data_IF_688038992455
#
_entry.id   IF_688038992455
#
_cell.length_a   1.000
_cell.length_b   1.000
_cell.length_c   1.000
_cell.angle_alpha   90.00
_cell.angle_beta   90.00
_cell.angle_gamma   90.00
#
_symmetry.space_group_name_H-M   'P 1'
#
loop_
_entity.id
_entity.type
_entity.pdbx_description
1 polymer ?
#
# COMPACT_ATOMS: atom_id res chain seq x y z
N UNK A 1 -7.93 -6.28 -25.92
CA UNK A 1 -6.94 -5.12 -26.30
C UNK A 1 -8.27 -3.92 -25.56
N UNK A 2 -9.20 -4.02 -26.13
CA UNK A 2 -10.16 -2.96 -25.97
C UNK A 2 -10.87 -2.13 -24.35
N UNK A 3 -9.91 -3.24 -23.43
CA UNK A 3 -9.72 -2.39 -21.90
C UNK A 3 -8.69 -1.43 -21.71
N UNK A 4 -7.37 -2.03 -22.14
CA UNK A 4 -6.39 -1.33 -22.55
C UNK A 4 -6.00 -0.22 -22.84
N UNK A 5 -7.26 -0.10 -24.32
CA UNK A 5 -7.03 1.56 -24.76
C UNK A 5 -8.01 2.40 -24.48
N UNK A 6 -9.13 1.90 -23.60
CA UNK A 6 -10.24 2.67 -22.46
C UNK A 6 -9.02 3.30 -21.32
N UNK A 7 -8.22 2.50 -20.42
CA UNK A 7 -7.65 2.69 -19.61
C UNK A 7 -6.52 3.87 -19.85
N UNK A 8 -5.77 3.76 -21.30
CA UNK A 8 -5.39 4.53 -21.84
C UNK A 8 -6.10 5.75 -21.84
N UNK A 9 -7.06 6.12 -22.94
CA UNK A 9 -7.73 6.80 -23.06
C UNK A 9 -8.08 7.92 -21.93
N UNK A 10 -8.51 7.34 -20.89
CA UNK A 10 -8.56 7.35 -19.40
C UNK A 10 -7.26 8.35 -18.71
N UNK A 11 -6.33 7.95 -19.12
CA UNK A 11 -5.10 8.40 -18.32
C UNK A 11 -4.75 9.41 -19.35
N UNK A 12 -4.71 9.57 -20.15
CA UNK A 12 -4.68 11.24 -21.37
C UNK A 12 -5.79 11.93 -21.23
N UNK A 13 -6.81 11.66 -21.04
CA UNK A 13 -7.65 12.45 -21.04
C UNK A 13 -7.57 12.99 -19.36
N UNK A 14 -7.27 12.85 -18.68
CA UNK A 14 -6.70 13.03 -17.21
C UNK A 14 -5.66 13.89 -17.20
N UNK A 15 -4.61 13.79 -18.39
CA UNK A 15 -3.36 14.38 -18.51
C UNK A 15 -4.23 15.56 -19.41
N UNK A 16 -4.88 15.82 -20.41
CA UNK A 16 -5.21 16.92 -21.05
C UNK A 16 -6.22 17.61 -20.16
N UNK A 17 -6.60 17.07 -19.51
CA UNK A 17 -7.82 18.20 -18.61
C UNK A 17 -7.02 18.89 -17.48
N UNK A 18 -5.59 17.94 -17.00
CA UNK A 18 -4.45 18.82 -15.71
C UNK A 18 -4.05 19.86 -16.46
N UNK A 19 -3.48 19.99 -17.69
CA UNK A 19 -3.37 20.65 -18.88
C UNK A 19 -4.11 21.85 -19.28
N UNK A 20 -4.86 21.43 -19.76
CA UNK A 20 -6.42 22.93 -19.32
C UNK A 20 -6.02 23.34 -18.20
N UNK A 21 -6.36 23.34 -16.90
CA UNK A 21 -7.00 23.35 -15.55
C UNK A 21 -5.27 23.84 -15.06
N UNK A 22 -4.05 24.07 -15.75
CA UNK A 22 -3.14 24.12 -15.04
C UNK A 22 -2.82 25.46 -13.91
N UNK A 23 -3.22 26.10 -14.14
CA UNK A 23 -3.07 27.44 -13.23
C UNK A 23 -3.66 27.27 -12.06
N UNK A 24 -4.84 26.71 -12.35
CA UNK A 24 -5.97 26.44 -11.31
C UNK A 24 -5.63 25.49 -10.05
N UNK A 25 -4.98 24.30 -10.60
CA UNK A 25 -4.83 23.08 -10.38
C UNK A 25 -3.22 23.50 -9.18
N UNK A 26 -2.57 24.31 -9.75
CA UNK A 26 -1.13 24.74 -9.36
C UNK A 26 -1.61 25.77 -7.57
N UNK A 27 -2.56 26.79 -8.22
CA UNK A 27 -3.22 27.54 -7.42
C UNK A 27 -3.20 26.76 -5.83
N UNK A 28 -4.14 25.60 -6.17
CA UNK A 28 -4.89 24.63 -5.42
C UNK A 28 -3.89 23.88 -4.47
N UNK A 29 -2.91 23.82 -5.50
CA UNK A 29 -1.67 22.51 -4.54
C UNK A 29 -1.03 23.26 -3.44
N UNK A 30 -0.92 24.88 -4.08
CA UNK A 30 -0.54 26.34 -3.11
C UNK A 30 -1.12 26.41 -2.06
N UNK A 31 -2.51 26.94 -2.07
CA UNK A 31 -3.07 26.88 -1.07
C UNK A 31 -3.74 25.32 0.22
N UNK A 32 -3.59 24.09 -0.55
CA UNK A 32 -3.76 22.82 0.53
C UNK A 32 -2.37 23.22 1.44
N UNK A 33 -1.16 23.63 0.98
CA UNK A 33 0.07 23.45 1.39
C UNK A 33 0.06 24.69 2.77
N UNK A 34 -0.60 25.65 2.41
CA UNK A 34 -0.97 27.06 3.49
C UNK A 34 -1.83 26.69 4.06
N UNK A 35 -2.71 25.80 4.13
CA UNK A 35 -4.06 25.49 4.91
C UNK A 35 -3.61 24.44 5.93
N UNK A 36 -1.95 23.62 5.31
CA UNK A 36 -1.82 22.27 6.27
C UNK A 36 -0.70 23.18 7.02
N UNK A 37 -0.11 24.17 7.04
CA UNK A 37 0.75 25.45 7.86
C UNK A 37 -0.32 25.94 9.12
N UNK A 38 -1.52 25.89 8.66
CA UNK A 38 -2.09 26.65 9.54
C UNK A 38 -2.52 25.48 10.31
N UNK A 39 -3.08 26.29 12.10
CA UNK A 39 -3.20 24.89 13.01
C UNK A 39 -4.87 24.95 13.35
N UNK A 40 -5.48 24.97 11.96
CA UNK A 40 -6.67 24.68 12.25
C UNK A 40 -7.42 23.45 12.05
N UNK A 41 -7.92 22.60 13.45
CA UNK A 41 -7.80 21.23 13.15
C UNK A 41 -9.35 20.93 13.38
N UNK A 42 -10.02 20.63 12.53
CA UNK A 42 -11.89 20.53 12.09
C UNK A 42 -11.98 18.94 12.27
N UNK A 43 -10.76 18.46 11.76
CA UNK A 43 -11.29 16.74 11.72
C UNK A 43 -11.38 16.16 13.10
N UNK A 44 -12.78 15.54 13.22
CA UNK A 44 -13.33 14.53 14.40
C UNK A 44 -12.70 13.06 14.76
N UNK A 45 -11.25 12.94 14.25
CA UNK A 45 -10.48 11.04 14.30
C UNK A 45 -11.42 10.76 13.78
N UNK A 46 -11.04 9.64 13.33
CA UNK A 46 -11.45 8.25 13.48
C UNK A 46 -10.73 6.89 13.97
N UNK A 47 -11.34 6.06 14.72
CA UNK A 47 -10.82 4.81 14.99
C UNK A 47 -11.29 3.83 14.36
N UNK A 48 -11.03 2.51 14.37
CA UNK A 48 -11.13 1.54 13.61
C UNK A 48 -11.90 0.67 14.78
N UNK A 49 -12.90 -0.35 14.09
CA UNK A 49 -12.77 -1.63 14.67
C UNK A 49 -12.01 -2.43 15.25
N UNK A 50 -12.36 -2.43 16.87
CA UNK A 50 -11.26 -3.77 17.65
C UNK A 50 -11.32 -5.01 16.70
N UNK A 51 -9.87 -5.49 16.86
CA UNK A 51 -9.88 -6.72 15.99
C UNK A 51 -9.45 -7.75 17.39
N UNK A 52 -11.44 -8.98 17.45
CA UNK A 52 -10.66 -9.60 18.82
C UNK A 52 -10.00 -11.29 17.84
N UNK A 53 -10.03 -11.53 16.63
CA UNK A 53 -9.33 -12.43 15.95
C UNK A 53 -7.58 -12.42 16.32
N UNK A 54 -7.26 -13.84 16.73
CA UNK A 54 -6.11 -13.88 16.55
C UNK A 54 -5.41 -14.75 15.29
N UNK A 55 -6.26 -14.35 14.31
CA UNK A 55 -5.54 -14.61 12.90
C UNK A 55 -5.77 -13.86 12.52
N UNK A 56 -4.25 -13.55 11.18
CA UNK A 56 -4.11 -12.47 10.56
C UNK A 56 -3.83 -13.24 8.97
N UNK A 57 -4.65 -12.52 8.21
CA UNK A 57 -4.75 -13.15 6.76
C UNK A 57 -3.85 -12.59 6.02
N UNK A 58 -2.87 -12.92 5.31
CA UNK A 58 -1.74 -12.78 4.93
C UNK A 58 -2.10 -13.02 3.30
N UNK A 59 -1.83 -11.83 2.69
CA UNK A 59 -1.36 -11.79 0.98
C UNK A 59 -0.21 -11.65 0.84
N UNK A 60 0.38 -12.19 -0.32
CA UNK A 60 1.43 -11.94 -0.78
C UNK A 60 1.36 -12.36 -2.61
N UNK A 61 1.31 -11.27 -3.00
CA UNK A 61 0.89 -11.51 -4.56
C UNK A 61 2.44 -11.86 -5.42
N UNK A 62 2.41 -12.47 -6.62
CA UNK A 62 3.65 -12.79 -7.47
C UNK A 62 3.14 -12.99 -8.95
N UNK A 63 3.73 -12.29 -9.42
CA UNK A 63 4.08 -12.99 -10.86
C UNK A 63 4.98 -13.73 -11.46
N UNK A 64 3.92 -14.68 -12.35
CA UNK A 64 4.39 -16.56 -13.03
C UNK A 64 5.49 -16.20 -13.58
N UNK A 65 5.85 -15.74 -14.10
CA UNK A 65 7.08 -15.25 -14.89
C UNK A 65 8.55 -15.19 -14.03
N UNK A 66 8.02 -15.02 -12.55
CA UNK A 66 9.35 -14.81 -11.71
C UNK A 66 10.11 -15.69 -11.53
N UNK A 67 11.11 -15.53 -11.09
CA UNK A 67 12.35 -16.71 -10.27
C UNK A 67 11.31 -16.57 -8.49
N UNK A 68 11.81 -17.57 -7.87
CA UNK A 68 11.65 -17.56 -6.51
C UNK A 68 12.23 -16.65 -5.53
N UNK A 69 13.42 -16.42 -6.35
CA UNK A 69 14.69 -16.07 -5.71
C UNK A 69 15.36 -14.87 -6.79
N UNK A 70 15.21 -13.91 -6.30
CA UNK A 70 15.51 -12.41 -7.17
C UNK A 70 16.58 -11.68 -6.12
N UNK A 71 17.45 -10.76 -7.45
CA UNK A 71 18.01 -9.96 -6.87
C UNK A 71 17.18 -8.42 -7.97
N UNK A 72 16.96 -7.62 -7.10
CA UNK A 72 16.37 -6.14 -7.81
C UNK A 72 17.11 -4.75 -7.75
N UNK A 73 17.43 -4.33 -8.76
CA UNK A 73 18.32 -3.01 -8.94
C UNK A 73 16.70 -1.87 -9.14
N UNK A 74 16.86 -1.27 -7.56
CA UNK A 74 16.58 0.04 -7.78
C UNK A 74 16.88 1.42 -8.21
N UNK A 75 16.06 2.01 -8.87
CA UNK A 75 16.40 3.63 -9.68
C UNK A 75 17.32 4.02 -8.75
N UNK A 76 17.99 4.06 -7.93
CA UNK A 76 19.11 4.42 -6.87
C UNK A 76 20.27 4.14 -7.27
N UNK A 77 20.32 3.23 -8.07
CA UNK A 77 21.45 1.86 -7.81
C UNK A 77 21.24 1.17 -7.14
N UNK A 78 21.16 1.20 -6.14
CA UNK A 78 20.99 0.26 -4.45
C UNK A 78 20.21 -1.37 -5.45
N UNK A 79 20.61 -2.39 -5.07
CA UNK A 79 20.63 -3.83 -5.41
C UNK A 79 19.61 -4.23 -3.61
N UNK A 80 18.92 -5.16 -3.86
CA UNK A 80 18.71 -5.94 -2.93
C UNK A 80 18.25 -7.38 -3.66
N UNK A 81 17.88 -8.44 -2.41
CA UNK A 81 17.58 -9.65 -2.46
C UNK A 81 16.35 -9.35 -2.21
N UNK A 82 15.30 -10.17 -2.62
CA UNK A 82 13.90 -10.55 -2.72
C UNK A 82 13.76 -11.32 -3.19
N UNK A 83 12.09 -12.22 -3.17
CA UNK A 83 11.72 -13.64 -3.64
C UNK A 83 10.56 -13.93 -2.90
N UNK A 84 9.92 -14.66 -4.32
CA UNK A 84 8.45 -15.27 -3.29
C UNK A 84 9.30 -16.17 -2.03
N UNK A 85 9.92 -16.98 -2.42
CA UNK A 85 10.50 -18.27 -1.41
C UNK A 85 11.20 -18.04 -0.28
N UNK A 86 11.94 -16.85 0.27
CA UNK A 86 12.06 -15.94 0.96
C UNK A 86 10.90 -15.68 1.56
N UNK A 87 10.61 -14.97 1.27
CA UNK A 87 9.19 -14.37 1.75
C UNK A 87 8.16 -14.73 2.27
N UNK A 88 8.09 -16.27 1.53
CA UNK A 88 7.11 -17.39 2.44
C UNK A 88 7.58 -18.07 3.55
N UNK A 89 9.11 -18.38 3.50
CA UNK A 89 10.09 -19.21 4.88
C UNK A 89 10.00 -18.05 5.64
N UNK A 90 9.93 -16.96 5.49
CA UNK A 90 9.80 -16.13 6.85
C UNK A 90 8.41 -15.96 7.23
N UNK A 91 7.41 -16.36 6.63
CA UNK A 91 5.91 -15.95 6.85
C UNK A 91 5.61 -17.61 7.24
N UNK A 92 6.18 -18.41 7.18
CA UNK A 92 5.98 -19.81 7.59
C UNK A 92 6.61 -19.81 9.02
N UNK A 93 7.31 -19.69 9.06
CA UNK A 93 8.98 -19.73 10.29
C UNK A 93 8.46 -18.52 11.34
N UNK A 94 7.42 -17.89 11.40
CA UNK A 94 6.59 -17.07 12.32
C UNK A 94 6.38 -17.64 13.52
N UNK A 95 6.85 -17.46 14.80
CA UNK A 95 6.55 -17.96 15.56
C UNK A 95 6.15 -16.88 16.97
N UNK A 96 5.43 -15.91 16.37
CA UNK A 96 5.19 -14.83 17.61
C UNK A 96 3.73 -15.74 17.88
N UNK A 97 2.90 -14.21 18.42
CA UNK A 97 1.50 -14.30 19.41
C UNK A 97 0.59 -14.61 18.06
N UNK A 98 0.59 -14.64 16.98
CA UNK A 98 -0.83 -14.39 15.90
C UNK A 98 -0.26 -16.21 15.51
N UNK A 99 -1.49 -16.12 14.88
CA UNK A 99 -1.56 -17.41 13.71
C UNK A 99 -1.70 -16.94 12.31
N UNK A 100 -0.99 -17.05 11.36
CA UNK A 100 -0.98 -16.47 9.90
C UNK A 100 -1.91 -17.35 9.04
N UNK A 101 -2.81 -17.22 8.35
CA UNK A 101 -3.60 -17.74 7.07
C UNK A 101 -3.25 -17.58 6.17
N UNK A 102 -2.12 -17.92 5.11
CA UNK A 102 -1.11 -17.26 4.20
C UNK A 102 -1.84 -17.42 2.60
N UNK A 103 -2.17 -16.50 2.33
CA UNK A 103 -2.68 -16.87 0.68
C UNK A 103 -2.08 -15.92 -0.37
N UNK A 104 -1.64 -17.02 -1.04
CA UNK A 104 -0.89 -16.66 -2.78
C UNK A 104 -1.45 -16.05 -3.82
N UNK A 105 -1.75 -14.85 -4.15
CA UNK A 105 -1.91 -15.02 -5.31
C UNK A 105 -0.74 -14.39 -6.74
N UNK A 106 -1.26 -15.64 -7.67
CA UNK A 106 -0.41 -15.85 -8.68
C UNK A 106 -1.00 -14.77 -10.09
N UNK A 107 -0.05 -14.12 -10.75
CA UNK A 107 -1.07 -13.52 -11.97
C UNK A 107 -0.08 -14.50 -13.15
N UNK A 108 -0.96 -14.62 -14.02
CA UNK A 108 -0.12 -15.52 -15.10
C UNK A 108 -0.28 -17.42 -14.56
N UNK A 109 -0.81 -17.92 -14.25
CA UNK A 109 -0.52 -19.12 -12.82
C UNK A 109 0.04 -20.30 -13.88
N UNK A 110 -0.46 -19.87 -15.20
CA UNK A 110 0.28 -21.12 -16.42
C UNK A 110 1.43 -20.68 -16.21
N UNK A 111 2.25 -19.76 -15.92
CA UNK A 111 3.52 -19.73 -16.72
C UNK A 111 4.45 -20.37 -15.27
N UNK A 112 3.62 -20.48 -13.91
CA UNK A 112 4.20 -20.24 -12.79
C UNK A 112 4.54 -22.27 -12.37
N UNK A 113 6.38 -21.94 -12.92
CA UNK A 113 6.78 -23.49 -12.91
C UNK A 113 6.92 -23.87 -11.57
N UNK A 114 7.20 -23.30 -10.38
CA UNK A 114 7.09 -23.77 -9.18
C UNK A 114 5.98 -24.46 -7.80
N UNK A 115 4.89 -24.19 -8.53
CA UNK A 115 3.75 -24.04 -7.64
C UNK A 115 3.42 -25.65 -6.69
N UNK A 116 4.32 -26.71 -6.83
CA UNK A 116 4.12 -27.52 -5.95
C UNK A 116 5.26 -27.43 -5.19
N UNK A 117 6.36 -26.36 -4.84
CA UNK A 117 7.38 -26.17 -4.47
C UNK A 117 6.98 -25.14 -3.31
N UNK A 118 5.93 -24.44 -4.03
CA UNK A 118 5.30 -23.37 -2.93
C UNK A 118 4.32 -23.41 -1.97
N UNK A 119 3.37 -24.68 -2.79
CA UNK A 119 2.25 -25.06 -1.89
C UNK A 119 2.41 -25.56 -0.29
N UNK A 120 3.29 -26.22 -0.39
CA UNK A 120 3.47 -26.67 1.70
C UNK A 120 3.88 -24.79 2.49
N UNK A 121 3.97 -24.02 1.94
CA UNK A 121 4.07 -22.38 2.44
C UNK A 121 2.96 -22.08 2.63
N UNK A 122 1.28 -22.11 2.54
CA UNK A 122 0.62 -21.57 1.84
C UNK A 122 -0.77 -22.02 2.19
N UNK A 123 -1.91 -21.64 2.27
CA UNK A 123 -3.28 -22.18 3.30
C UNK A 123 -3.98 -21.94 2.11
N UNK A 124 -3.48 -21.33 0.86
CA UNK A 124 -4.64 -20.78 -0.42
C UNK A 124 -4.18 -20.55 -1.34
N UNK A 125 -4.61 -20.38 -2.92
CA UNK A 125 -3.80 -19.62 -3.78
C UNK A 125 -4.96 -19.07 -4.93
N UNK A 126 -4.77 -17.93 -5.20
CA UNK A 126 -6.38 -17.05 -5.94
C UNK A 126 -5.37 -17.14 -7.44
N UNK A 127 -5.31 -17.80 -8.45
CA UNK A 127 -5.47 -17.52 -9.45
C UNK A 127 -5.58 -15.87 -10.07
N UNK A 128 -5.11 -15.27 -10.43
CA UNK A 128 -5.46 -14.22 -11.08
C UNK A 128 -5.10 -13.39 -12.68
N UNK A 129 -5.48 -12.13 -13.58
CA UNK A 129 -5.12 -11.32 -14.32
C UNK A 129 -3.76 -10.43 -13.91
N UNK A 130 -2.83 -10.70 -14.77
CA UNK A 130 -1.40 -9.95 -14.66
C UNK A 130 -2.12 -8.49 -15.02
N UNK A 131 -3.27 -8.20 -15.34
CA UNK A 131 -3.71 -6.86 -15.69
C UNK A 131 -3.46 -6.17 -15.06
N UNK A 132 -3.63 -5.76 -13.61
CA UNK A 132 -3.77 -5.10 -12.65
C UNK A 132 -2.63 -5.03 -11.80
N UNK A 133 -1.35 -5.83 -12.27
CA UNK A 133 -0.03 -6.00 -10.95
C UNK A 133 -0.91 -6.75 -9.98
N UNK A 134 0.21 -6.21 -9.06
CA UNK A 134 -0.33 -6.37 -7.97
C UNK A 134 -2.15 -6.21 -7.06
N UNK A 135 -2.25 -5.11 -7.38
CA UNK A 135 -3.81 -4.63 -7.45
C UNK A 135 -4.59 -5.99 -8.08
N UNK A 136 -4.34 -6.25 -8.85
CA UNK A 136 -5.01 -8.24 -8.91
C UNK A 136 -5.06 -8.52 -8.20
N UNK A 137 -4.39 -9.51 -7.20
CA UNK A 137 -4.34 -10.14 -6.59
C UNK A 137 -5.04 -9.87 -5.53
N UNK A 138 -4.46 -8.11 -5.05
CA UNK A 138 -4.80 -7.61 -3.70
C UNK A 138 -6.35 -7.73 -3.85
N UNK A 139 -7.11 -6.76 -4.98
CA UNK A 139 -9.00 -6.92 -5.39
C UNK A 139 -9.20 -8.04 -5.15
N UNK A 140 -8.88 -9.48 -5.29
CA UNK A 140 -9.59 -10.45 -5.53
C UNK A 140 -9.68 -11.07 -4.42
N UNK A 141 -8.30 -11.06 -3.67
CA UNK A 141 -8.11 -11.58 -1.96
C UNK A 141 -9.51 -10.88 -1.12
N UNK A 142 -8.96 -9.17 -1.37
CA UNK A 142 -10.36 -8.22 -0.70
C UNK A 142 -11.95 -8.80 -0.76
N UNK A 143 -11.97 -9.40 -1.81
CA UNK A 143 -13.06 -10.09 -2.60
C UNK A 143 -13.58 -10.91 -1.61
N UNK A 144 -12.53 -12.01 -1.59
CA UNK A 144 -12.56 -13.63 -0.79
C UNK A 144 -12.91 -13.43 0.65
N UNK A 145 -12.47 -12.29 1.01
CA UNK A 145 -12.68 -12.58 2.79
C UNK A 145 -13.47 -11.29 3.15
N UNK A 146 -14.14 -10.48 2.39
CA UNK A 146 -15.08 -9.61 2.48
C UNK A 146 -16.26 -9.71 3.64
N UNK A 147 -16.23 -10.70 3.76
CA UNK A 147 -17.89 -11.20 4.53
C UNK A 147 -17.29 -12.15 5.44
N UNK A 148 -15.98 -12.13 6.19
CA UNK A 148 -15.14 -12.66 7.09
C UNK A 148 -15.48 -11.27 8.32
N UNK A 149 -15.24 -12.32 9.77
CA UNK A 149 -15.16 -11.65 10.41
C UNK A 149 -13.88 -10.27 10.85
N UNK A 150 -13.92 -9.03 11.47
CA UNK A 150 -12.97 -8.23 11.43
C UNK A 150 -11.31 -8.69 11.81
N UNK A 151 -10.94 -8.79 11.14
CA UNK A 151 -9.30 -9.42 11.14
C UNK A 151 -7.96 -8.29 10.32
N UNK A 152 -6.95 -8.55 11.56
CA UNK A 152 -6.00 -7.48 11.10
C UNK A 152 -5.31 -8.61 8.93
N UNK A 153 -5.20 -7.86 8.73
CA UNK A 153 -4.80 -8.05 6.84
C UNK A 153 -3.44 -7.34 6.62
N UNK A 154 -2.34 -8.62 5.86
CA UNK A 154 -1.26 -8.17 5.28
C UNK A 154 -1.39 -8.05 3.63
N UNK A 155 -0.97 -7.03 2.91
CA UNK A 155 -1.06 -7.21 1.67
C UNK A 155 0.61 -6.90 1.39
N UNK A 156 1.05 -8.05 0.95
CA UNK A 156 2.44 -7.64 0.24
C UNK A 156 2.56 -8.12 -1.09
N UNK A 157 3.56 -7.63 -1.87
CA UNK A 157 4.30 -8.71 -3.09
C UNK A 157 5.65 -8.64 -2.80
N UNK A 158 5.85 -10.04 -3.62
CA UNK A 158 7.35 -11.24 -3.23
C UNK A 158 8.69 -9.97 -3.66
N UNK A 159 8.10 -8.64 -3.56
CA UNK A 159 9.52 -7.79 -3.71
C UNK A 159 10.02 -6.89 -2.43
N UNK A 160 9.65 -7.82 -1.05
CA UNK A 160 9.88 -7.57 -0.20
C UNK A 160 11.85 -7.86 0.22
N UNK A 161 12.21 -7.22 0.43
CA UNK A 161 13.51 -7.13 0.79
C UNK A 161 13.81 -8.41 2.15
N UNK A 162 14.82 -9.27 1.02
CA UNK A 162 15.15 -10.35 2.58
C UNK A 162 15.44 -10.71 3.62
N UNK A 163 16.14 -9.13 3.84
CA UNK A 163 16.83 -8.98 5.12
C UNK A 163 15.63 -8.16 5.85
N UNK A 164 14.68 -9.26 6.82
CA UNK A 164 13.32 -9.23 7.38
C UNK A 164 13.70 -9.77 8.73
N UNK A 165 13.48 -9.05 10.01
CA UNK A 165 13.25 -9.52 11.13
C UNK A 165 12.06 -9.54 11.56
N UNK A 166 11.73 -10.34 12.94
CA UNK A 166 10.12 -10.45 13.28
C UNK A 166 9.81 -9.01 13.54
N UNK A 167 8.47 -8.70 12.46
CA UNK A 167 7.95 -7.32 12.97
C UNK A 167 6.57 -7.37 13.08
N UNK A 168 6.01 -8.71 12.94
CA UNK A 168 4.44 -8.86 12.84
C UNK A 168 3.46 -8.37 14.36
N UNK A 169 4.45 -8.73 15.28
CA UNK A 169 3.97 -8.59 16.61
C UNK A 169 3.65 -7.36 16.95
N UNK A 170 5.41 -6.76 16.74
CA UNK A 170 5.60 -5.17 17.07
C UNK A 170 3.97 -4.48 15.92
N UNK A 171 4.50 -4.87 14.95
CA UNK A 171 3.63 -3.92 14.38
C UNK A 171 1.76 -3.80 14.42
N UNK A 172 1.19 -5.16 15.08
CA UNK A 172 -0.30 -5.68 15.84
C UNK A 172 0.04 -4.88 17.13
N UNK A 173 0.75 -4.70 18.11
CA UNK A 173 1.31 -4.29 19.17
C UNK A 173 0.74 -2.56 18.79
N UNK A 174 1.39 -2.12 18.16
CA UNK A 174 1.25 -0.44 17.90
C UNK A 174 0.09 -0.33 16.95
N UNK A 175 -0.59 -1.09 16.39
CA UNK A 175 -1.66 -0.99 15.70
C UNK A 175 -3.14 -0.57 16.79
N UNK A 176 -2.77 -1.84 17.54
CA UNK A 176 -4.08 -2.39 19.03
C UNK A 176 -3.78 -0.84 19.80
N UNK A 177 -2.60 0.13 19.84
CA UNK A 177 -2.04 0.72 20.42
C UNK A 177 -2.36 2.79 20.00
N UNK A 178 -2.86 2.59 18.33
CA UNK A 178 -3.25 3.50 17.76
C UNK A 178 -4.44 3.33 16.69
N UNK A 179 -6.02 3.00 17.55
CA UNK A 179 -6.44 2.96 16.80
C UNK A 179 -7.16 3.92 15.45
N UNK A 180 -6.97 4.78 15.87
CA UNK A 180 -6.74 6.00 14.87
C UNK A 180 -5.93 5.57 13.62
N UNK A 181 -5.00 4.69 13.23
CA UNK A 181 -4.11 4.43 12.22
C UNK A 181 -4.81 2.88 11.51
N UNK A 182 -5.57 3.98 10.34
CA UNK A 182 -6.18 3.26 8.98
C UNK A 182 -5.21 2.20 8.46
N UNK A 183 -4.36 2.17 8.33
CA UNK A 183 -3.31 1.63 7.12
C UNK A 183 -1.74 2.10 7.46
N UNK A 184 -0.31 0.59 8.13
CA UNK A 184 0.49 1.06 8.22
C UNK A 184 1.36 0.18 6.92
N UNK A 185 2.49 1.26 6.87
CA UNK A 185 3.25 0.47 5.57
C UNK A 185 4.52 0.67 6.17
N UNK A 186 5.71 1.00 5.37
CA UNK A 186 6.73 0.39 5.08
C UNK A 186 7.92 1.52 4.40
N UNK A 187 7.44 1.82 3.21
CA UNK A 187 7.23 2.85 2.37
C UNK A 187 6.44 3.89 1.68
N UNK A 188 6.60 5.04 1.69
CA UNK A 188 5.73 6.33 1.21
C UNK A 188 6.35 6.80 -0.08
N UNK A 189 5.17 7.36 -0.86
CA UNK A 189 5.64 8.47 -1.88
C UNK A 189 4.52 9.80 -1.24
N UNK A 190 5.72 11.11 -1.11
CA UNK A 190 4.46 12.36 -1.00
C UNK A 190 4.12 13.21 -2.61
N UNK A 191 4.73 12.33 -3.67
CA UNK A 191 4.31 12.67 -5.14
C UNK A 191 3.50 11.46 -5.72
N UNK A 192 2.54 12.14 -6.85
CA UNK A 192 2.26 11.95 -8.07
C UNK A 192 2.67 11.88 -9.25
N UNK A 193 3.70 11.39 -9.70
CA UNK A 193 5.00 11.50 -10.72
C UNK A 193 3.72 11.43 -12.01
N UNK A 194 2.48 10.66 -12.08
CA UNK A 194 1.98 10.77 -13.08
C UNK A 194 0.92 11.63 -13.49
N UNK A 195 1.65 12.41 -13.02
CA UNK A 195 0.38 14.11 -13.16
C UNK A 195 1.52 15.40 -13.78
N UNK A 196 1.33 16.38 -14.34
CA UNK A 196 1.80 17.25 -14.80
C UNK A 196 1.71 18.85 -13.39
N UNK A 197 0.65 18.29 -12.23
CA UNK A 197 0.90 18.95 -11.65
C UNK A 197 2.12 19.92 -10.90
N UNK A 198 2.71 20.32 -11.03
CA UNK A 198 3.89 20.99 -10.00
C UNK A 198 4.07 20.98 -8.62
N UNK A 199 4.84 20.42 -7.70
CA UNK A 199 4.59 20.51 -6.35
C UNK A 199 3.84 19.72 -6.11
N UNK A 200 2.81 19.04 -6.45
CA UNK A 200 1.58 18.20 -6.13
C UNK A 200 1.99 17.21 -4.87
N UNK A 201 1.52 17.21 -3.88
CA UNK A 201 2.18 16.83 -2.42
C UNK A 201 0.50 15.87 -2.02
N UNK A 202 1.09 14.70 -2.13
CA UNK A 202 0.19 13.50 -2.28
C UNK A 202 0.62 12.11 -0.87
N UNK A 203 0.95 12.62 0.19
CA UNK A 203 1.72 10.99 0.90
C UNK A 203 0.68 10.08 0.92
N UNK A 204 1.14 9.24 0.31
CA UNK A 204 0.70 8.08 0.53
C UNK A 204 1.57 7.09 0.54
N UNK A 205 1.08 5.48 1.24
CA UNK A 205 2.00 4.04 1.48
C UNK A 205 1.93 3.64 0.09
N UNK A 206 3.05 3.13 0.07
CA UNK A 206 3.87 2.22 -1.59
C UNK A 206 2.72 0.93 -1.38
N UNK A 207 2.33 0.49 -2.54
CA UNK A 207 1.80 -0.99 -2.47
C UNK A 207 2.50 -2.33 -2.24
N UNK A 208 3.55 -2.23 -1.69
CA UNK A 208 4.52 -3.75 -1.82
C UNK A 208 4.53 -4.40 -0.72
N UNK A 209 4.06 -3.46 0.64
CA UNK A 209 3.62 -3.86 2.19
C UNK A 209 2.77 -2.70 2.98
N UNK A 210 1.48 -3.12 3.11
CA UNK A 210 0.35 -2.50 3.74
C UNK A 210 -0.71 -3.57 5.05
N UNK A 211 -0.52 -3.29 6.67
CA UNK A 211 -0.65 -3.78 7.35
C UNK A 211 -2.12 -2.65 7.75
N UNK A 212 -3.69 -3.58 7.42
CA UNK A 212 -4.45 -3.05 7.81
C UNK A 212 -5.53 -3.79 8.53
N UNK A 213 -6.87 -3.54 8.60
CA UNK A 213 -8.04 -4.52 9.03
C UNK A 213 -9.09 -5.03 7.75
N UNK A 214 -9.82 -5.72 8.19
CA UNK A 214 -10.96 -5.80 6.51
C UNK A 214 -12.01 -4.92 7.09
N UNK A 215 -12.12 -4.75 7.91
CA UNK A 215 -13.09 -3.15 8.56
C UNK A 215 -12.67 -1.93 7.59
N UNK A 216 -11.69 -1.45 7.98
CA UNK A 216 -10.99 -0.61 7.10
C UNK A 216 -11.13 -1.10 5.79
N UNK A 217 -10.66 -1.91 4.74
CA UNK A 217 -11.16 -2.18 3.85
C UNK A 217 -12.02 -2.16 3.53
N UNK A 218 -13.07 -2.50 3.66
CA UNK A 218 -14.50 -2.20 3.51
C UNK A 218 -15.22 -0.96 3.51
N UNK A 219 -14.52 0.07 4.47
CA UNK A 219 -14.87 1.19 4.33
C UNK A 219 -14.13 1.81 2.98
N UNK A 220 -13.34 1.61 2.61
CA UNK A 220 -12.28 2.29 1.49
C UNK A 220 -12.96 1.72 0.25
N UNK A 221 -13.28 0.70 0.38
CA UNK A 221 -14.35 0.04 -0.55
C UNK A 221 -15.56 0.77 -1.23
N UNK A 222 -16.03 0.87 0.08
CA UNK A 222 -17.56 1.80 0.19
C UNK A 222 -17.58 3.34 -0.28
N UNK A 223 -16.44 3.67 -0.30
CA UNK A 223 -16.20 5.20 -0.56
C UNK A 223 -15.04 5.06 -1.58
N UNK A 224 -15.20 4.21 -2.56
CA UNK A 224 -14.68 4.11 -3.76
C UNK A 224 -15.65 3.17 -4.90
N UNK A 225 -16.55 3.66 -4.43
CA UNK A 225 -18.04 3.11 -5.24
C UNK A 225 -18.14 1.66 -5.33
N UNK A 226 -17.85 1.05 -4.15
CA UNK A 226 -18.32 -0.09 -4.01
C UNK A 226 -16.92 -1.27 -4.77
N UNK A 227 -15.93 -0.46 -5.13
CA UNK A 227 -14.78 -1.14 -5.94
C UNK A 227 -13.56 -0.75 -4.80
N UNK A 228 -13.07 -1.80 -5.33
CA UNK A 228 -11.48 -1.97 -4.54
C UNK A 228 -10.62 -1.12 -5.35
N UNK A 229 -9.99 -0.04 -4.87
CA UNK A 229 -8.96 1.19 -5.47
C UNK A 229 -8.14 0.07 -6.59
N UNK A 230 -8.18 0.49 -7.77
CA UNK A 230 -7.13 -0.03 -8.86
C UNK A 230 -7.88 -1.20 -9.32
N UNK A 231 -9.06 -1.74 -8.80
CA UNK A 231 -9.36 -2.67 -9.17
C UNK A 231 -9.88 -2.57 -11.13
N UNK A 232 -9.81 -3.64 -12.13
CA UNK A 232 -9.96 -3.63 -13.74
C UNK A 232 -9.02 -2.52 -14.21
N UNK A 233 -8.20 -1.91 -13.91
CA UNK A 233 -7.45 -1.04 -14.29
C UNK A 233 -6.15 -1.71 -14.74
N UNK A 234 -5.91 -1.26 -16.34
CA UNK A 234 -4.79 -2.40 -16.85
C UNK A 234 -3.58 -1.02 -17.36
N UNK A 235 -4.01 0.08 -17.33
CA UNK A 235 -2.67 1.22 -17.45
C UNK A 235 -2.24 1.30 -16.10
N UNK A 236 -0.72 1.50 -16.13
CA UNK A 236 0.14 1.23 -15.39
C UNK A 236 0.48 2.62 -14.37
N UNK A 237 0.27 3.76 -15.28
CA UNK A 237 0.41 4.98 -14.70
C UNK A 237 -0.98 5.30 -14.00
N UNK A 238 -1.66 4.89 -14.99
CA UNK A 238 -3.28 4.94 -14.24
C UNK A 238 -3.43 4.26 -12.80
N UNK A 239 -2.95 3.20 -12.67
CA UNK A 239 -2.94 2.21 -11.61
C UNK A 239 -2.55 2.98 -10.28
N UNK A 240 -1.85 3.34 -10.76
CA UNK A 240 -0.56 4.04 -9.30
C UNK A 240 -1.42 5.28 -8.61
N UNK A 241 -1.93 5.71 -10.23
CA UNK A 241 -3.62 7.13 -9.22
C UNK A 241 -4.40 6.68 -8.88
N UNK A 242 -4.85 5.74 -9.44
CA UNK A 242 -6.54 5.25 -9.10
C UNK A 242 -5.83 4.03 -7.75
N UNK A 243 -5.01 3.41 -7.84
CA UNK A 243 -5.15 2.29 -6.84
C UNK A 243 -4.46 2.88 -5.32
N UNK A 244 -2.77 2.89 -5.68
CA UNK A 244 -1.81 3.02 -4.58
C UNK A 244 -1.99 4.51 -3.73
N UNK A 245 -2.37 5.36 -4.98
CA UNK A 245 -2.68 6.98 -4.07
C UNK A 245 -4.20 7.42 -4.15
N UNK A 246 -4.79 6.42 -4.05
CA UNK A 246 -6.31 6.46 -3.87
C UNK A 246 -6.62 5.65 -2.97
N UNK A 247 -5.96 4.60 -2.58
CA UNK A 247 -6.20 4.02 -0.94
C UNK A 247 -5.57 4.73 0.10
N UNK A 248 -4.24 5.31 -0.16
CA UNK A 248 -4.58 6.42 1.14
C UNK A 248 -5.38 7.47 1.36
N UNK A 249 -5.60 8.33 0.07
CA UNK A 249 -6.44 9.32 0.08
C UNK A 249 -7.83 9.31 0.35
N UNK A 250 -8.50 8.13 0.58
CA UNK A 250 -9.54 7.78 1.30
C UNK A 250 -9.51 7.29 2.84
N UNK A 251 -8.50 6.70 3.37
CA UNK A 251 -8.34 6.64 4.65
C UNK A 251 -8.32 8.12 5.30
N UNK A 252 -7.27 8.76 4.76
CA UNK A 252 -7.06 10.51 5.44
C UNK A 252 -8.46 11.24 4.91
N UNK A 253 -9.27 10.63 4.27
CA UNK A 253 -10.60 11.45 3.83
C UNK A 253 -11.44 10.96 5.18
N UNK A 254 -11.47 9.74 5.29
CA UNK A 254 -12.75 9.07 6.02
C UNK A 254 -12.53 9.65 7.82
N UNK A 255 -10.81 9.91 8.09
CA UNK A 255 -10.39 10.68 9.27
C UNK A 255 -9.38 10.07 10.37
N UNK A 256 -9.39 8.78 9.31
CA UNK A 256 -7.92 8.01 9.78
C UNK A 256 -6.13 8.42 9.94
N UNK A 257 -5.68 8.43 10.80
CA UNK A 257 -4.08 8.48 10.47
C UNK A 257 -3.96 7.41 9.56
N UNK A 258 -2.66 7.11 8.75
CA UNK A 258 -1.83 6.45 8.17
C UNK A 258 -0.25 6.63 8.87
N UNK A 259 0.05 5.18 9.14
CA UNK A 259 1.51 5.09 9.78
C UNK A 259 2.36 4.46 8.85
N UNK A 260 3.84 4.96 8.75
CA UNK A 260 4.78 4.40 7.99
C UNK A 260 6.01 3.86 9.04
N UNK A 261 6.42 3.03 9.00
CA UNK A 261 7.67 2.64 9.85
C UNK A 261 8.99 2.97 8.96
N UNK A 262 10.21 3.52 9.25
CA UNK A 262 11.15 4.58 9.07
C UNK A 262 12.18 3.40 8.79
N UNK A 263 13.40 3.25 8.68
CA UNK A 263 14.60 2.58 8.72
C UNK A 263 15.44 2.22 9.82
N UNK A 264 15.26 3.35 10.45
CA UNK A 264 15.46 3.57 11.72
C UNK A 264 14.78 2.62 13.36
N UNK A 265 13.30 2.51 12.73
CA UNK A 265 12.24 1.30 13.23
C UNK A 265 11.62 2.59 13.76
N UNK A 266 11.19 3.65 13.43
CA UNK A 266 10.37 4.80 14.11
C UNK A 266 9.37 5.01 13.59
N UNK A 267 8.43 5.28 14.09
CA UNK A 267 6.64 5.02 12.98
C UNK A 267 6.34 7.02 13.01
N UNK A 268 6.37 7.00 11.71
CA UNK A 268 5.53 8.73 11.06
C UNK A 268 4.29 8.23 11.26
N UNK A 269 3.75 8.73 11.89
CA UNK A 269 2.35 8.83 12.02
C UNK A 269 1.62 10.46 11.48
N UNK A 270 0.64 10.48 10.28
CA UNK A 270 0.38 11.53 9.97
C UNK A 270 -1.34 11.17 9.31
N UNK A 271 -2.21 12.28 9.49
CA UNK A 271 -3.82 12.30 9.47
C UNK A 271 -3.95 13.75 9.03
N UNK A 272 -5.16 13.89 8.21
CA UNK A 272 -5.57 15.31 7.80
C UNK A 272 -5.83 16.23 9.22
N UNK A 273 -6.09 17.69 9.15
CA UNK A 273 -6.91 18.48 10.22
C UNK A 273 -7.51 18.94 9.42
N UNK A 274 -7.80 19.01 9.01
CA UNK A 274 -9.38 19.26 8.04
C UNK A 274 -9.62 18.62 6.49
N UNK A 275 -10.52 19.36 5.90
CA UNK A 275 -10.78 18.79 4.53
C UNK A 275 -9.67 19.46 3.30
N UNK A 276 -9.43 20.21 3.43
CA UNK A 276 -7.92 20.95 2.64
C UNK A 276 -6.55 21.02 3.18
N UNK A 277 -6.31 20.12 3.98
CA UNK A 277 -5.08 19.88 4.33
C UNK A 277 -4.91 18.68 4.10
N UNK A 278 -3.60 19.05 3.07
CA UNK A 278 -2.81 18.08 2.88
C UNK A 278 -1.83 16.74 3.27
N UNK A 279 -1.54 17.54 4.22
CA UNK A 279 -0.63 16.96 5.59
C UNK A 279 1.16 17.56 5.10
N UNK A 280 1.02 18.54 5.05
CA UNK A 280 2.09 18.95 4.36
C UNK A 280 3.19 19.22 5.33
N UNK A 281 3.01 20.04 6.61
CA UNK A 281 3.47 20.28 7.98
C UNK A 281 3.49 19.50 8.47
N UNK A 282 3.43 18.35 8.61
CA UNK A 282 3.19 16.98 9.42
C UNK A 282 5.04 16.42 8.81
N UNK A 283 5.47 16.74 7.38
CA UNK A 283 6.44 16.36 6.88
C UNK A 283 7.55 17.05 6.62
N UNK A 284 7.79 17.85 7.79
CA UNK A 284 8.91 18.59 8.16
C UNK A 284 10.34 18.04 7.87
N UNK A 285 10.34 17.17 8.60
CA UNK A 285 11.68 16.60 9.10
C UNK A 285 11.66 15.01 8.18
N UNK A 286 10.79 14.70 7.18
CA UNK A 286 11.15 14.06 6.44
C UNK A 286 11.36 13.90 4.90
N UNK A 287 12.27 13.26 4.11
CA UNK A 287 12.52 13.60 2.87
C UNK A 287 10.84 13.03 1.77
N UNK A 288 11.01 14.49 1.29
CA UNK A 288 9.68 14.29 0.24
C UNK A 288 10.14 13.79 -0.71
N UNK A 289 9.21 13.22 -1.44
CA UNK A 289 8.91 12.28 -2.95
C UNK A 289 8.86 10.67 -2.28
N UNK A 290 9.82 9.71 -3.36
CA UNK A 290 10.19 8.20 -3.09
C UNK A 290 10.91 8.23 -1.64
N UNK A 291 10.35 7.39 -0.95
CA UNK A 291 11.63 7.35 0.18
C UNK A 291 12.49 6.35 -0.42
N UNK A 292 12.59 5.21 -0.97
CA UNK A 292 13.21 4.51 -1.27
C UNK A 292 14.57 5.11 -2.25
N UNK A 293 14.54 6.01 -2.43
CA UNK A 293 15.38 6.88 -2.83
C UNK A 293 16.64 7.15 -1.71
N UNK A 294 16.22 7.57 -0.94
CA UNK A 294 17.01 7.66 0.78
C UNK A 294 16.88 6.52 1.74
N UNK A 295 16.89 5.58 1.52
CA UNK A 295 16.51 4.29 2.47
C UNK A 295 18.02 3.35 2.05
N UNK A 296 19.10 2.87 3.16
CA UNK A 296 20.18 2.15 2.62
C UNK A 296 19.39 0.58 2.11
N UNK A 297 18.66 0.36 2.76
CA UNK A 297 17.72 -0.90 2.47
C UNK A 297 16.37 -0.57 1.49
N UNK A 298 15.98 -0.51 0.22
CA UNK A 298 14.88 -0.49 -0.53
C UNK A 298 14.04 -1.59 0.19
N UNK A 299 12.59 -1.25 0.76
CA UNK A 299 11.54 -2.06 0.62
C UNK A 299 11.94 -3.83 1.76
N UNK A 300 12.82 -3.51 2.65
CA UNK A 300 12.76 -3.93 4.14
C UNK A 300 11.57 -3.22 4.78
N UNK A 301 11.67 -4.32 5.56
CA UNK A 301 10.01 -4.41 6.63
C UNK A 301 11.19 -4.05 7.79
N UNK A 302 11.24 -3.28 8.74
CA UNK A 302 12.13 -2.81 10.08
C UNK A 302 11.04 -3.47 10.95
N UNK A 303 11.46 -4.16 11.94
CA UNK A 303 10.58 -3.46 13.15
C UNK A 303 10.65 -2.76 13.63
N UNK A 304 8.76 -2.20 14.72
CA UNK A 304 9.09 -1.01 15.25
C UNK A 304 10.57 -1.33 16.60
N UNK A 305 11.24 -0.08 16.46
CA UNK A 305 11.91 -0.05 17.44
C UNK A 305 11.03 0.55 18.78
N UNK A 306 11.15 -0.08 19.95
CA UNK A 306 11.07 0.25 21.45
C UNK A 306 11.53 1.81 22.03
#
# INVERSE_FOLDING_TARGET
MKRKSKDSLKFYSIICLEFLLLPFLMLKEILKKWVSNLNINTNTGKERLSVTSDTIDVLVHEWGGYNLNRVKKHKSGREFNCGLKPWLEFLKNYTGKHRLNITLSVSEIEKFKHLNEITPYVNSVIPVSNSGYDFSGYSSFIESIKDSENKYIILSNSSVNTNCENFIDGYIDYMEKNPDVAMMGTSYCTKCYQSLIRNNFRPHIQSFFILTTIDVMKEIVRNNSQLFPGKNITHKLLLIRKGEIRMSEIALKLGYSLAIVLENGSVFKYKKKNKWDNCYSQWSYLKKGDMRFNVSFPNKINPISL
#
